data_IF_022974639355
#
_entry.id   IF_022974639355
#
_cell.length_a   1.000
_cell.length_b   1.000
_cell.length_c   1.000
_cell.angle_alpha   90.00
_cell.angle_beta   90.00
_cell.angle_gamma   90.00
#
_symmetry.space_group_name_H-M   'P 1'
#
loop_
_entity.id
_entity.type
_entity.pdbx_description
1 polymer ?
#
# COMPACT_ATOMS: atom_id res chain seq x y z
N UNK A 1 -6.54 4.56 10.07
CA UNK A 1 -5.68 5.14 10.45
C UNK A 1 -6.73 6.12 11.49
N UNK A 2 -6.63 6.75 12.74
CA UNK A 2 -7.14 7.59 13.51
C UNK A 2 -8.56 8.47 12.35
N UNK A 3 -9.65 8.42 12.66
CA UNK A 3 -10.74 9.06 11.83
C UNK A 3 -10.79 8.52 10.54
N UNK A 4 -10.23 7.61 9.72
CA UNK A 4 -10.36 7.03 8.80
C UNK A 4 -10.86 5.21 9.03
N UNK A 5 -12.25 5.02 8.43
CA UNK A 5 -12.83 3.74 8.85
C UNK A 5 -12.14 2.76 7.94
N UNK A 6 -11.84 2.75 6.68
CA UNK A 6 -11.38 2.20 5.53
C UNK A 6 -9.83 2.04 5.31
N UNK A 7 -9.26 1.21 5.08
CA UNK A 7 -7.88 1.26 4.50
C UNK A 7 -7.85 2.03 2.98
N UNK A 8 -6.21 2.50 3.32
CA UNK A 8 -5.92 3.30 1.74
C UNK A 8 -5.23 2.40 0.99
N UNK A 9 -5.59 2.84 0.02
CA UNK A 9 -4.61 2.30 -1.20
C UNK A 9 -4.22 3.12 -2.24
N UNK A 10 -2.56 2.63 -1.99
CA UNK A 10 -1.80 3.49 -3.02
C UNK A 10 -1.52 3.10 -3.81
N UNK A 11 -1.02 3.69 -5.44
CA UNK A 11 -0.98 3.45 -6.40
C UNK A 11 0.10 3.75 -7.19
N UNK A 12 0.95 2.88 -7.65
CA UNK A 12 2.38 4.02 -8.04
C UNK A 12 2.50 3.22 -9.74
N UNK A 13 2.52 3.99 -10.75
CA UNK A 13 2.94 3.69 -11.78
C UNK A 13 4.41 2.72 -12.05
N UNK A 14 4.26 2.04 -12.97
CA UNK A 14 5.20 1.14 -12.79
C UNK A 14 7.20 1.98 -13.20
N UNK A 15 7.06 2.68 -13.96
CA UNK A 15 8.20 3.63 -14.42
C UNK A 15 8.52 4.00 -12.94
N UNK A 16 7.93 4.29 -11.80
CA UNK A 16 8.42 4.85 -10.67
C UNK A 16 8.67 3.73 -9.62
N UNK A 17 8.38 2.26 -9.47
CA UNK A 17 8.59 1.45 -8.95
C UNK A 17 9.82 1.45 -7.79
N UNK A 18 11.36 1.56 -8.83
CA UNK A 18 12.45 1.96 -8.19
C UNK A 18 12.79 2.58 -6.99
N UNK A 19 12.32 3.84 -7.36
CA UNK A 19 12.29 5.21 -6.09
C UNK A 19 11.14 5.20 -5.35
N UNK A 20 10.64 4.62 -5.63
CA UNK A 20 9.19 4.51 -4.72
C UNK A 20 9.67 3.19 -3.62
N UNK A 21 10.00 1.96 -3.76
CA UNK A 21 10.62 0.70 -3.01
C UNK A 21 11.63 1.71 -2.21
N UNK A 22 12.49 2.38 -2.78
CA UNK A 22 13.60 2.91 -2.07
C UNK A 22 13.28 3.98 -0.97
N UNK A 23 11.86 4.70 -1.34
CA UNK A 23 11.29 5.28 -0.25
C UNK A 23 10.78 4.33 0.49
N UNK A 24 10.24 3.26 0.54
CA UNK A 24 9.28 2.40 1.30
C UNK A 24 9.98 1.66 1.95
N UNK A 25 11.83 1.56 1.81
CA UNK A 25 12.49 1.00 2.86
C UNK A 25 12.98 2.00 3.30
N UNK A 26 13.43 3.24 3.50
CA UNK A 26 13.62 4.09 4.18
C UNK A 26 12.82 4.60 5.34
N UNK A 27 11.22 4.63 4.82
CA UNK A 27 10.11 5.07 5.87
C UNK A 27 9.60 4.14 6.23
N UNK A 28 9.40 2.48 6.32
CA UNK A 28 8.94 1.51 6.90
C UNK A 28 10.02 0.74 7.37
N UNK A 29 9.58 0.13 8.45
CA UNK A 29 10.59 -1.18 9.12
C UNK A 29 9.92 -2.46 8.67
N UNK A 30 11.34 -3.69 8.79
CA UNK A 30 11.11 -4.66 8.72
C UNK A 30 9.30 -5.09 9.00
N UNK A 31 8.78 -4.97 9.66
CA UNK A 31 7.12 -5.46 9.70
C UNK A 31 6.17 -4.12 9.19
N UNK A 32 6.75 -3.82 7.76
CA UNK A 32 6.46 -2.81 7.08
C UNK A 32 5.19 -1.83 7.74
N UNK A 33 6.13 -1.41 9.30
CA UNK A 33 5.01 -0.07 9.90
C UNK A 33 6.09 0.57 9.89
N UNK A 34 4.93 2.10 9.83
CA UNK A 34 5.63 3.20 9.32
C UNK A 34 6.35 3.98 10.33
N UNK A 35 7.19 4.05 10.21
CA UNK A 35 8.62 4.64 11.14
C UNK A 35 8.41 5.65 12.18
N UNK A 36 7.42 6.72 11.62
CA UNK A 36 6.88 7.79 11.88
C UNK A 36 5.75 8.05 12.61
N UNK A 37 4.92 7.12 12.31
CA UNK A 37 3.53 6.92 12.78
C UNK A 37 3.31 5.71 13.25
N UNK A 38 3.00 5.30 14.84
CA UNK A 38 2.51 3.88 15.01
C UNK A 38 1.32 3.51 14.56
N UNK A 39 0.82 2.21 14.11
CA UNK A 39 -0.23 1.72 13.82
C UNK A 39 -0.77 2.13 12.24
N UNK A 40 0.81 2.87 11.67
CA UNK A 40 0.41 2.71 9.85
C UNK A 40 1.19 1.49 9.46
N UNK A 41 1.02 0.67 8.75
CA UNK A 41 1.77 -0.70 7.97
C UNK A 41 0.71 -0.91 7.01
N UNK A 42 1.48 -1.33 5.93
CA UNK A 42 1.43 -2.16 4.66
C UNK A 42 1.12 -3.16 4.99
N UNK A 43 -0.08 -3.96 4.43
CA UNK A 43 -0.98 -4.63 4.82
C UNK A 43 -0.79 -5.64 3.74
N UNK A 44 -0.98 -5.31 2.38
CA UNK A 44 -0.69 -6.14 1.27
C UNK A 44 -0.35 -5.09 0.11
N UNK A 45 -0.22 -5.91 -1.18
CA UNK A 45 0.53 -5.24 -2.23
C UNK A 45 0.15 -6.37 -3.29
N UNK A 46 -0.52 -5.62 -4.31
CA UNK A 46 -0.35 -6.06 -5.84
C UNK A 46 -0.10 -5.36 -6.90
N UNK A 47 -0.23 -5.97 -8.32
CA UNK A 47 -0.15 -5.29 -9.38
C UNK A 47 -1.26 -5.72 -10.25
N UNK A 48 -1.10 -4.51 -11.49
CA UNK A 48 -2.23 -4.70 -12.50
C UNK A 48 -2.34 -3.92 -13.60
N UNK A 49 -2.90 -4.07 -14.43
CA UNK A 49 -3.63 -3.23 -15.61
C UNK A 49 -4.67 -2.33 -15.21
N UNK A 50 -5.08 -2.35 -14.46
CA UNK A 50 -6.46 -1.52 -14.22
C UNK A 50 -6.72 -1.91 -12.75
N UNK A 51 -7.34 -0.53 -12.12
CA UNK A 51 -7.49 -0.34 -10.91
C UNK A 51 -8.53 -1.58 -9.98
N UNK A 52 -9.84 -1.64 -10.68
CA UNK A 52 -10.89 -2.67 -10.67
C UNK A 52 -9.73 -4.39 -10.26
N UNK A 53 -8.79 -4.72 -11.69
CA UNK A 53 -7.95 -5.48 -11.31
C UNK A 53 -7.46 -5.55 -9.92
N UNK A 54 -6.73 -4.65 -9.52
CA UNK A 54 -6.11 -4.48 -8.01
C UNK A 54 -6.91 -4.70 -6.82
N UNK A 55 -7.74 -3.99 -7.38
CA UNK A 55 -8.90 -4.26 -5.72
C UNK A 55 -9.31 -5.82 -5.80
N UNK A 56 -9.41 -6.48 -7.13
CA UNK A 56 -9.76 -7.77 -6.85
C UNK A 56 -8.77 -8.60 -6.50
N UNK A 57 -7.49 -8.35 -6.62
CA UNK A 57 -6.55 -9.23 -6.19
C UNK A 57 -6.28 -8.67 -4.43
N UNK A 58 -6.59 -7.40 -3.83
CA UNK A 58 -6.54 -7.30 -2.70
C UNK A 58 -7.91 -7.69 -1.77
N UNK A 59 -8.76 -8.10 -2.26
CA UNK A 59 -9.74 -8.59 -1.97
C UNK A 59 -10.89 -7.77 -1.36
N UNK A 60 -10.60 -6.33 -2.13
CA UNK A 60 -11.19 -5.05 -1.65
C UNK A 60 -12.70 -4.76 -2.13
N UNK A 61 -12.69 -5.74 -3.18
CA UNK A 61 -14.65 -6.11 -4.12
C UNK A 61 -15.39 -6.55 -2.81
N UNK A 62 -16.36 -6.00 -2.10
CA UNK A 62 -17.35 -6.76 -1.43
C UNK A 62 -18.24 -7.60 -2.40
N UNK A 63 -18.42 -8.72 -1.98
CA UNK A 63 -19.57 -9.44 -2.56
C UNK A 63 -21.26 -8.89 -2.55
#
# INVERSE_FOLDING_TARGET
MDGFPSDEVIINHKQNIDTKLEYYRKTYNEDLEYRYAPGIRIVGFAYGYSFSGIQHELGLLAE
#
